data_IF_117832011453
#
_entry.id   IF_117832011453
#
_cell.length_a   1.000
_cell.length_b   1.000
_cell.length_c   1.000
_cell.angle_alpha   90.00
_cell.angle_beta   90.00
_cell.angle_gamma   90.00
#
_symmetry.space_group_name_H-M   'P 1'
#
loop_
_entity.id
_entity.type
_entity.pdbx_description
1 polymer ?
#
# COMPACT_ATOMS: atom_id res chain seq x y z
N UNK A 1 -6.01 32.04 -24.33
CA UNK A 1 -5.10 30.83 -24.81
C UNK A 1 -5.24 29.63 -23.62
N UNK A 2 -6.52 29.47 -23.67
CA UNK A 2 -6.78 28.23 -22.54
C UNK A 2 -5.67 27.31 -22.77
N UNK A 3 -4.95 26.76 -21.76
CA UNK A 3 -3.62 25.77 -22.49
C UNK A 3 -4.41 24.65 -21.33
N UNK A 4 -5.09 23.78 -22.12
CA UNK A 4 -5.55 22.59 -21.47
C UNK A 4 -4.28 21.99 -20.12
N UNK A 5 -4.27 21.51 -18.83
CA UNK A 5 -3.54 21.40 -18.22
C UNK A 5 -3.26 20.57 -18.80
N UNK A 6 -1.67 20.13 -18.47
CA UNK A 6 -1.05 18.65 -19.16
C UNK A 6 -1.45 17.37 -18.73
N UNK A 7 -1.75 16.67 -19.62
CA UNK A 7 -2.06 15.25 -19.11
C UNK A 7 -1.33 14.82 -17.47
N UNK A 8 -2.36 13.73 -16.81
CA UNK A 8 -1.38 13.80 -15.49
C UNK A 8 -0.34 12.52 -16.15
N UNK A 9 0.97 13.09 -15.32
CA UNK A 9 2.08 12.61 -15.84
C UNK A 9 1.88 11.07 -15.40
N UNK A 10 1.97 10.00 -16.38
CA UNK A 10 2.14 8.43 -15.94
C UNK A 10 2.78 8.33 -14.78
N UNK A 11 1.99 7.73 -13.44
CA UNK A 11 2.38 7.71 -12.39
C UNK A 11 3.16 6.46 -12.22
N UNK A 12 3.16 5.43 -13.17
CA UNK A 12 3.94 3.88 -13.37
C UNK A 12 4.01 3.78 -14.51
N UNK A 13 5.23 3.83 -15.23
CA UNK A 13 5.25 3.17 -16.63
C UNK A 13 6.41 1.74 -16.80
N UNK A 14 5.62 0.77 -17.49
CA UNK A 14 6.07 -0.46 -17.97
C UNK A 14 7.23 -0.15 -18.90
N UNK A 15 8.39 -0.77 -18.69
CA UNK A 15 9.37 -0.73 -19.53
C UNK A 15 8.77 -1.61 -20.93
N UNK A 16 9.20 -0.52 -22.20
CA UNK A 16 8.49 -1.15 -23.30
C UNK A 16 9.04 -2.42 -24.28
N UNK A 17 10.53 -3.30 -23.25
CA UNK A 17 11.03 -4.47 -23.55
C UNK A 17 10.76 -5.20 -22.99
N UNK A 18 9.83 -5.42 -21.91
CA UNK A 18 9.80 -6.98 -21.17
C UNK A 18 8.69 -7.60 -21.95
N UNK A 19 9.00 -9.15 -21.79
CA UNK A 19 8.00 -10.51 -22.20
C UNK A 19 6.78 -9.82 -21.47
N UNK A 20 5.80 -11.00 -21.94
CA UNK A 20 4.36 -10.52 -20.78
C UNK A 20 4.62 -10.95 -19.63
N UNK A 21 5.32 -12.07 -19.13
CA UNK A 21 5.87 -12.76 -17.72
C UNK A 21 7.02 -11.87 -16.87
N UNK A 22 7.81 -11.25 -17.68
CA UNK A 22 8.65 -10.10 -16.79
C UNK A 22 7.95 -8.64 -16.23
N UNK A 23 7.15 -8.99 -17.29
CA UNK A 23 5.64 -7.29 -16.54
C UNK A 23 5.23 -7.57 -15.68
N UNK A 24 4.59 -8.73 -15.55
CA UNK A 24 3.98 -9.76 -14.61
C UNK A 24 4.87 -9.14 -13.12
N UNK A 25 6.20 -10.13 -13.39
CA UNK A 25 7.23 -9.51 -12.11
C UNK A 25 7.56 -8.22 -11.67
N UNK A 26 7.70 -7.48 -12.84
CA UNK A 26 7.95 -5.69 -12.57
C UNK A 26 6.88 -5.07 -12.40
N UNK A 27 5.42 -5.55 -12.57
CA UNK A 27 4.60 -4.63 -12.04
C UNK A 27 4.11 -5.10 -10.24
N UNK A 28 4.29 -6.39 -9.60
CA UNK A 28 4.08 -7.40 -8.64
C UNK A 28 5.50 -6.30 -7.59
N UNK A 29 6.86 -6.11 -8.28
CA UNK A 29 8.03 -5.87 -7.57
C UNK A 29 7.39 -3.85 -7.35
N UNK A 30 6.70 -3.34 -8.20
CA UNK A 30 6.27 -2.59 -8.05
C UNK A 30 5.07 -1.70 -7.37
N UNK A 31 3.84 -2.70 -7.13
CA UNK A 31 3.06 -2.43 -6.14
C UNK A 31 3.66 -2.67 -4.76
N UNK A 32 4.72 -4.13 -4.61
CA UNK A 32 4.87 -4.40 -3.41
C UNK A 32 5.84 -3.12 -2.60
N UNK A 33 6.48 -2.22 -3.37
CA UNK A 33 7.55 -1.21 -2.74
C UNK A 33 6.48 0.19 -2.86
N UNK A 34 5.04 0.26 -3.49
CA UNK A 34 5.08 1.20 -3.91
C UNK A 34 3.93 1.34 -2.28
N UNK A 35 3.12 -0.02 -2.19
CA UNK A 35 2.51 -0.35 -0.66
C UNK A 35 3.66 -0.12 0.96
N UNK A 36 4.79 -1.01 0.13
CA UNK A 36 5.62 -0.29 1.48
C UNK A 36 5.58 1.20 2.06
N UNK A 37 6.12 1.81 0.69
CA UNK A 37 6.56 3.32 0.49
C UNK A 37 4.44 3.70 1.73
N UNK A 38 3.47 3.68 1.31
CA UNK A 38 2.26 4.18 2.01
C UNK A 38 2.36 3.51 3.08
N UNK A 39 3.01 2.68 3.71
CA UNK A 39 2.55 1.97 5.19
C UNK A 39 3.86 2.71 6.11
N UNK A 40 4.83 3.02 5.27
CA UNK A 40 5.80 3.85 5.97
C UNK A 40 5.40 5.19 6.61
N UNK A 41 4.34 5.89 5.81
CA UNK A 41 3.65 6.77 6.36
C UNK A 41 2.41 6.86 7.26
N UNK A 42 1.92 5.68 7.00
CA UNK A 42 1.16 5.34 8.38
C UNK A 42 1.95 5.54 9.80
N UNK A 43 3.24 4.55 9.80
CA UNK A 43 4.29 4.62 10.46
C UNK A 43 4.33 5.96 11.40
N UNK A 44 4.43 7.36 10.02
CA UNK A 44 4.53 8.27 10.24
C UNK A 44 3.65 9.28 11.42
N UNK A 45 1.97 8.27 10.84
CA UNK A 45 0.80 8.93 11.87
C UNK A 45 0.90 8.21 12.84
N UNK A 46 1.38 6.91 13.15
CA UNK A 46 1.33 6.22 14.16
C UNK A 46 2.25 6.73 15.31
N UNK A 47 3.44 6.99 14.92
CA UNK A 47 4.90 7.66 15.35
C UNK A 47 4.62 9.18 16.23
N UNK A 48 3.40 10.07 15.06
CA UNK A 48 3.18 11.17 15.98
C UNK A 48 2.43 10.82 16.83
N UNK A 49 1.32 9.60 16.73
CA UNK A 49 0.08 9.94 18.24
C UNK A 49 0.93 9.07 19.63
N UNK A 50 2.34 8.50 19.30
CA UNK A 50 2.63 7.45 20.57
C UNK A 50 3.81 7.78 20.85
N UNK A 51 4.88 8.99 20.27
CA UNK A 51 6.08 9.27 20.04
C UNK A 51 6.66 9.83 21.86
N UNK A 52 6.87 9.54 22.37
CA UNK A 52 8.05 9.69 23.54
C UNK A 52 9.07 10.49 22.91
N UNK A 53 9.56 12.02 24.03
CA UNK A 53 10.67 12.30 23.61
C UNK A 53 12.07 11.72 24.45
N UNK A 54 12.75 11.36 23.59
CA UNK A 54 13.95 10.64 24.06
C UNK A 54 14.17 8.98 24.05
N UNK A 55 13.21 8.26 23.53
CA UNK A 55 12.72 6.99 23.26
C UNK A 55 12.13 6.60 22.25
N UNK A 56 12.53 5.25 21.92
CA UNK A 56 11.90 4.47 20.53
C UNK A 56 10.68 3.80 21.14
N UNK A 57 10.03 3.95 21.68
CA UNK A 57 9.09 3.74 22.26
C UNK A 57 7.57 3.38 21.36
N UNK A 58 7.64 3.85 20.26
CA UNK A 58 6.76 3.86 19.05
C UNK A 58 7.17 2.87 17.71
N UNK A 59 9.10 2.99 17.74
CA UNK A 59 9.36 1.51 16.69
C UNK A 59 8.99 0.28 17.80
N UNK A 60 9.36 0.07 18.94
CA UNK A 60 8.65 -1.08 19.95
C UNK A 60 7.66 -1.43 19.50
N UNK A 61 6.65 -1.01 19.79
CA UNK A 61 5.28 -1.03 19.39
C UNK A 61 5.09 -1.07 18.21
N UNK A 62 5.18 -0.47 17.10
CA UNK A 62 4.84 -0.72 15.68
C UNK A 62 5.36 -2.14 15.08
N UNK A 63 6.62 -2.34 15.92
CA UNK A 63 7.24 -3.95 15.53
C UNK A 63 6.60 -5.32 16.51
N UNK A 64 6.12 -4.50 17.69
CA UNK A 64 5.16 -5.58 18.00
C UNK A 64 3.98 -6.31 17.87
N UNK A 65 3.22 -5.04 16.92
CA UNK A 65 2.22 -5.41 16.10
C UNK A 65 2.40 -6.41 15.06
N UNK A 66 2.33 -7.25 14.60
CA UNK A 66 2.51 -7.92 13.57
C UNK A 66 1.55 -7.45 12.37
N UNK A 67 0.51 -7.38 12.66
CA UNK A 67 -0.33 -7.03 11.82
C UNK A 67 -0.42 -5.80 11.17
N UNK A 68 -0.26 -5.00 9.75
CA UNK A 68 -0.56 -3.90 9.54
C UNK A 68 -2.07 -3.54 9.51
N UNK A 69 -2.86 -4.63 9.48
CA UNK A 69 -4.29 -3.83 9.71
C UNK A 69 -4.68 -3.37 11.21
N UNK A 70 -3.83 -4.44 11.96
CA UNK A 70 -4.15 -4.13 13.28
C UNK A 70 -3.11 -3.11 13.47
N UNK A 71 -2.05 -2.57 13.27
CA UNK A 71 -1.46 -1.69 13.33
C UNK A 71 -2.13 -0.08 12.87
N UNK A 72 -3.47 -0.08 11.72
CA UNK A 72 -3.80 1.11 11.32
C UNK A 72 -5.29 1.22 12.06
N UNK A 73 -5.91 0.11 12.54
CA UNK A 73 -6.53 0.38 13.46
C UNK A 73 -6.08 0.58 14.63
N UNK A 74 -4.96 0.60 15.00
CA UNK A 74 -4.82 1.54 16.45
C UNK A 74 -4.84 2.60 16.16
N UNK A 75 -4.05 3.59 14.81
CA UNK A 75 -3.73 4.55 14.49
C UNK A 75 -5.14 5.52 14.25
N UNK A 76 -6.49 4.64 13.83
CA UNK A 76 -8.16 5.39 13.32
C UNK A 76 -8.26 5.52 15.63
N UNK A 77 -7.97 4.58 16.21
CA UNK A 77 -8.33 4.88 17.72
C UNK A 77 -7.92 5.56 17.91
N UNK A 78 -6.59 5.88 18.37
CA UNK A 78 -5.75 6.90 18.41
C UNK A 78 -6.02 8.88 17.74
N UNK A 79 -6.26 8.31 16.74
CA UNK A 79 -6.71 9.25 15.67
C UNK A 79 -8.29 10.47 16.64
N UNK A 80 -9.10 9.00 17.15
CA UNK A 80 -10.21 10.05 17.79
C UNK A 80 -10.04 10.57 18.89
N UNK A 81 -8.92 10.64 19.60
CA UNK A 81 -8.52 10.71 20.72
C UNK A 81 -7.61 12.18 20.99
N UNK A 82 -6.94 12.32 19.50
CA UNK A 82 -5.87 13.28 19.41
C UNK A 82 -6.23 14.22 18.60
N UNK A 83 -6.88 14.21 17.48
CA UNK A 83 -7.48 15.28 16.49
C UNK A 83 -8.94 15.42 16.41
N UNK A 84 -8.83 16.32 15.29
CA UNK A 84 -10.36 16.91 15.04
C UNK A 84 -11.64 15.68 14.06
N UNK A 85 -12.54 15.47 14.63
CA UNK A 85 -13.67 14.70 13.34
C UNK A 85 -13.37 14.77 12.21
N UNK A 86 -12.84 15.70 11.50
CA UNK A 86 -12.53 15.80 9.93
C UNK A 86 -11.45 15.19 9.48
N UNK A 87 -9.96 15.57 10.35
CA UNK A 87 -9.16 14.40 10.11
C UNK A 87 -9.29 12.92 10.56
N UNK A 88 -9.79 12.94 11.66
CA UNK A 88 -10.52 11.09 11.62
C UNK A 88 -11.04 10.71 10.65
N UNK A 89 -11.73 11.41 10.00
CA UNK A 89 -12.57 10.86 8.80
C UNK A 89 -11.42 10.90 7.43
N UNK A 90 -10.85 11.44 7.53
CA UNK A 90 -10.09 11.57 6.27
C UNK A 90 -8.64 10.46 6.83
N UNK A 91 -8.11 10.08 7.81
CA UNK A 91 -7.43 9.28 8.14
C UNK A 91 -8.03 8.12 7.85
N UNK A 92 -9.63 7.80 8.08
CA UNK A 92 -10.25 6.55 7.87
C UNK A 92 -10.77 6.10 6.66
N UNK A 93 -10.56 7.28 5.61
CA UNK A 93 -10.68 7.24 4.18
C UNK A 93 -9.26 7.04 3.91
N UNK A 94 -8.21 7.26 4.04
CA UNK A 94 -6.85 6.53 3.61
C UNK A 94 -6.63 5.53 3.94
N UNK A 95 -7.25 4.81 5.43
CA UNK A 95 -6.95 3.65 5.98
C UNK A 95 -7.97 2.15 4.91
N UNK A 96 -9.14 2.60 4.37
CA UNK A 96 -9.98 1.98 3.67
C UNK A 96 -9.44 2.04 2.51
N UNK A 97 -8.98 3.05 1.65
CA UNK A 97 -8.28 2.67 0.41
C UNK A 97 -7.31 1.41 0.20
N UNK A 98 -6.26 2.26 1.81
CA UNK A 98 -5.20 1.45 1.81
C UNK A 98 -5.08 -0.19 1.78
N UNK A 99 -6.58 -0.83 2.21
CA UNK A 99 -7.09 -1.82 2.76
C UNK A 99 -7.60 -2.69 1.51
N UNK A 100 -7.61 -2.01 0.40
CA UNK A 100 -8.25 -2.76 -0.36
C UNK A 100 -6.69 -2.55 -1.41
N UNK A 101 -5.78 -2.08 -1.60
CA UNK A 101 -4.31 -2.14 -2.05
C UNK A 101 -3.71 -3.47 -1.46
N UNK A 102 -3.94 -3.79 0.02
CA UNK A 102 -3.29 -4.94 1.17
C UNK A 102 -3.52 -6.22 0.88
N UNK A 103 -4.95 -6.19 0.12
CA UNK A 103 -5.42 -7.78 -0.61
C UNK A 103 -4.95 -7.80 -1.82
N UNK A 104 -4.56 -7.13 -2.84
CA UNK A 104 -4.03 -7.16 -3.62
C UNK A 104 -2.48 -7.66 -3.52
N UNK A 105 -1.74 -6.89 -2.62
CA UNK A 105 -0.29 -7.23 -2.24
C UNK A 105 -0.04 -8.56 -1.48
N UNK A 106 -1.12 -8.97 -0.90
CA UNK A 106 -1.06 -10.17 0.38
C UNK A 106 -1.22 -11.18 -0.99
N UNK A 107 -2.16 -11.39 -1.91
CA UNK A 107 -2.59 -12.19 -3.09
C UNK A 107 -1.11 -12.35 -3.40
N UNK A 108 -0.36 -11.82 -3.83
CA UNK A 108 0.87 -11.77 -4.76
C UNK A 108 2.19 -11.95 -3.96
N UNK A 109 2.32 -11.82 -2.67
CA UNK A 109 3.29 -12.14 -1.34
C UNK A 109 3.03 -13.38 -0.89
N UNK A 110 1.86 -13.73 -0.75
CA UNK A 110 1.57 -15.39 -0.51
C UNK A 110 0.96 -16.41 -1.61
N UNK A 111 1.24 -15.98 -3.14
CA UNK A 111 1.48 -17.06 -4.08
C UNK A 111 2.06 -18.00 -4.57
N UNK A 112 1.93 -19.21 -4.95
CA UNK A 112 2.48 -20.08 -5.59
C UNK A 112 3.02 -19.75 -7.08
N UNK A 113 3.85 -19.46 -7.54
CA UNK A 113 4.69 -19.03 -8.27
C UNK A 113 5.04 -20.33 -9.60
N UNK A 114 4.54 -20.76 -10.39
CA UNK A 114 4.47 -21.75 -11.81
C UNK A 114 5.39 -21.17 -12.64
N UNK A 115 6.66 -21.84 -12.75
CA UNK A 115 7.24 -21.90 -14.39
C UNK A 115 6.37 -22.87 -15.17
N UNK A 116 6.27 -22.41 -16.83
CA UNK A 116 6.40 -23.57 -17.87
C UNK A 116 8.06 -24.45 -18.01
N UNK A 117 7.49 -25.66 -17.74
CA UNK A 117 8.54 -26.68 -17.98
C UNK A 117 9.66 -26.56 -18.97
N UNK A 118 9.10 -25.78 -19.85
CA UNK A 118 9.63 -25.72 -21.11
C UNK A 118 10.81 -24.95 -21.10
N UNK A 119 10.17 -23.39 -21.60
CA UNK A 119 10.50 -22.28 -21.38
C UNK A 119 11.07 -21.55 -19.68
N UNK A 120 10.93 -21.81 -18.95
CA UNK A 120 11.29 -21.80 -17.50
C UNK A 120 10.67 -20.34 -17.15
N UNK A 121 9.66 -20.13 -17.99
CA UNK A 121 9.11 -18.73 -17.67
C UNK A 121 8.00 -18.51 -16.77
N UNK A 122 7.16 -17.61 -16.27
CA UNK A 122 6.25 -17.69 -15.40
C UNK A 122 5.16 -17.99 -15.97
N UNK A 123 4.34 -19.09 -16.10
CA UNK A 123 3.23 -19.43 -16.77
C UNK A 123 2.22 -18.89 -15.72
N UNK A 124 1.74 -19.07 -14.25
CA UNK A 124 0.79 -18.89 -13.77
C UNK A 124 0.92 -18.84 -12.13
N UNK A 125 0.22 -17.77 -11.48
CA UNK A 125 0.61 -17.40 -9.98
C UNK A 125 -1.07 -18.35 -9.62
N UNK A 126 -1.26 -19.04 -8.54
CA UNK A 126 -1.95 -19.34 -7.62
C UNK A 126 -2.43 -19.05 -6.35
N UNK A 127 -2.91 -18.24 -5.74
CA UNK A 127 -3.59 -17.86 -4.26
C UNK A 127 -4.22 -18.51 -3.83
N UNK A 128 -4.38 -18.77 -2.44
CA UNK A 128 -4.99 -19.26 -1.49
C UNK A 128 -6.00 -18.37 -0.71
N UNK A 129 -7.16 -18.87 0.05
CA UNK A 129 -7.46 -17.81 0.85
C UNK A 129 -8.54 -18.69 1.60
N UNK A 130 -8.60 -18.79 3.17
CA UNK A 130 -9.76 -18.97 3.98
C UNK A 130 -11.14 -18.65 3.13
N UNK A 131 -11.92 -19.73 3.37
CA UNK A 131 -13.74 -19.68 3.32
C UNK A 131 -14.13 -20.11 4.32
N UNK A 132 -15.33 -19.26 5.05
CA UNK A 132 -16.11 -20.24 5.96
C UNK A 132 -16.92 -21.00 5.29
N UNK A 133 -17.18 -20.62 4.22
CA UNK A 133 -18.38 -21.69 3.78
C UNK A 133 -17.43 -22.79 2.60
N UNK A 134 -16.36 -22.54 2.36
CA UNK A 134 -15.50 -24.04 1.23
C UNK A 134 -14.47 -24.17 1.54
N UNK A 135 -13.72 -23.47 2.99
CA UNK A 135 -13.12 -24.39 3.14
C UNK A 135 -11.46 -23.53 2.66
N UNK A 136 -10.87 -24.11 1.95
CA UNK A 136 -9.63 -23.41 1.19
C UNK A 136 -10.30 -23.36 -0.15
N UNK A 137 -9.88 -21.57 -0.56
CA UNK A 137 -10.35 -21.36 -2.30
C UNK A 137 -9.18 -21.17 -2.85
N UNK A 138 -8.37 -21.40 -3.75
CA UNK A 138 -7.84 -21.52 -4.92
C UNK A 138 -8.25 -20.59 -6.28
N UNK A 139 -7.47 -19.66 -6.41
CA UNK A 139 -7.52 -18.45 -7.94
C UNK A 139 -6.20 -18.67 -8.30
N UNK A 140 -6.18 -19.23 -9.75
CA UNK A 140 -5.02 -19.42 -10.81
C UNK A 140 -5.35 -18.31 -11.40
N UNK A 141 -4.04 -16.93 -11.64
CA UNK A 141 -4.30 -16.45 -13.04
C UNK A 141 -2.98 -16.83 -13.89
N UNK A 142 -3.08 -16.30 -15.01
CA UNK A 142 -2.01 -16.99 -15.73
C UNK A 142 -1.39 -15.49 -15.71
N UNK A 143 -0.43 -15.95 -16.55
CA UNK A 143 0.43 -14.76 -17.01
C UNK A 143 0.69 -14.02 -17.59
N UNK A 144 -0.46 -12.87 -17.52
CA UNK A 144 -0.83 -12.67 -19.44
C UNK A 144 -1.66 -10.61 -19.21
N UNK A 145 -1.47 -10.07 -20.07
CA UNK A 145 -1.62 -8.27 -19.89
C UNK A 145 -2.75 -8.22 -19.53
N UNK A 146 -3.86 -9.39 -18.85
CA UNK A 146 -4.92 -8.76 -18.00
C UNK A 146 -4.91 -9.02 -16.69
N UNK A 147 -3.74 -10.18 -16.46
CA UNK A 147 -2.61 -9.69 -15.26
C UNK A 147 -2.31 -8.60 -14.78
N UNK A 148 -1.26 -8.17 -15.96
CA UNK A 148 -0.64 -6.89 -15.73
C UNK A 148 -1.23 -5.94 -15.62
N UNK A 149 -2.69 -5.93 -16.45
CA UNK A 149 -3.45 -4.34 -16.20
C UNK A 149 -3.65 -4.64 -14.88
N UNK A 150 -4.75 -5.68 -14.16
CA UNK A 150 -4.91 -5.67 -12.55
C UNK A 150 -3.93 -5.12 -11.72
N UNK A 151 -2.90 -5.17 -11.77
CA UNK A 151 -1.48 -4.86 -11.14
C UNK A 151 -1.47 -3.54 -11.35
N UNK A 152 -1.12 -3.08 -12.59
CA UNK A 152 -1.19 -1.09 -12.63
C UNK A 152 -1.92 -0.75 -12.38
N UNK A 153 -3.60 -1.24 -12.21
CA UNK A 153 -4.78 -0.52 -11.69
C UNK A 153 -4.22 -0.51 -10.22
N UNK A 154 -3.88 -1.54 -9.80
CA UNK A 154 -3.58 -1.40 -8.28
C UNK A 154 -2.66 -0.28 -7.61
N UNK A 155 -1.66 0.03 -8.45
CA UNK A 155 -0.32 0.39 -8.74
C UNK A 155 -1.07 2.03 -9.20
N UNK A 156 -1.73 2.26 -9.77
CA UNK A 156 -2.25 3.73 -9.79
C UNK A 156 -3.37 3.86 -8.74
N UNK A 157 -3.76 3.10 -8.08
CA UNK A 157 -4.94 3.70 -6.93
C UNK A 157 -3.72 3.83 -5.58
N UNK A 158 -2.32 3.39 -5.67
CA UNK A 158 -1.83 3.42 -4.44
C UNK A 158 -0.92 5.06 -4.64
N UNK A 159 -0.66 5.04 -5.52
CA UNK A 159 0.19 6.66 -5.77
C UNK A 159 -0.52 7.89 -5.45
N UNK A 160 -1.84 7.95 -5.93
CA UNK A 160 -2.51 9.34 -5.37
C UNK A 160 -2.72 8.92 -4.03
N UNK A 161 -2.80 7.67 -3.72
CA UNK A 161 -2.94 7.36 -2.16
C UNK A 161 -1.93 7.64 -1.20
N UNK A 162 -0.77 7.84 -1.42
CA UNK A 162 0.18 7.91 -0.61
C UNK A 162 0.30 9.20 -0.58
N UNK A 163 0.07 10.57 -1.54
CA UNK A 163 0.19 11.35 -1.72
C UNK A 163 -0.76 12.41 -0.44
N UNK A 164 -2.27 11.62 -0.80
CA UNK A 164 -3.11 11.79 0.17
C UNK A 164 -2.94 11.64 1.89
N UNK A 165 -2.34 10.91 2.21
CA UNK A 165 -1.40 10.05 3.49
C UNK A 165 -0.19 10.86 3.93
N UNK A 166 0.13 11.60 2.75
CA UNK A 166 1.59 12.52 3.24
C UNK A 166 0.27 13.82 3.97
N UNK A 167 -0.62 14.26 2.90
CA UNK A 167 -1.03 15.45 3.49
C UNK A 167 -1.61 15.38 4.54
N UNK A 168 -2.69 14.09 4.71
CA UNK A 168 -2.88 14.43 6.40
C UNK A 168 -2.10 13.75 7.42
N UNK A 169 -0.99 13.44 7.20
CA UNK A 169 0.45 13.26 8.24
C UNK A 169 0.76 14.63 8.50
N UNK A 170 0.45 15.67 8.02
CA UNK A 170 0.97 17.03 8.19
C UNK A 170 -0.06 17.97 8.43
N UNK A 171 -0.94 17.52 8.01
CA UNK A 171 -1.95 18.47 9.03
C UNK A 171 -1.92 17.97 10.47
N UNK A 172 -2.10 16.38 10.28
CA UNK A 172 -2.36 16.00 11.89
C UNK A 172 -0.83 16.95 12.91
N UNK A 173 0.05 16.39 11.96
CA UNK A 173 1.29 17.44 12.57
C UNK A 173 0.79 18.76 13.20
N UNK A 174 0.83 19.63 12.28
CA UNK A 174 0.13 20.73 12.58
C UNK A 174 -0.98 21.06 13.52
N UNK A 175 -2.00 20.29 13.22
CA UNK A 175 -3.13 20.28 14.22
C UNK A 175 -2.36 20.20 15.67
N UNK A 176 -1.23 19.39 15.90
CA UNK A 176 -0.40 18.97 17.20
C UNK A 176 0.56 20.08 17.78
N UNK A 177 0.74 21.07 16.75
CA UNK A 177 1.76 22.14 16.60
C UNK A 177 3.20 21.52 16.87
N UNK A 178 3.39 20.05 16.11
CA UNK A 178 4.52 19.20 15.87
C UNK A 178 5.11 19.73 14.90
N UNK A 179 6.72 20.03 14.89
CA UNK A 179 7.18 20.30 13.17
C UNK A 179 6.71 19.49 12.00
N UNK A 180 7.27 19.57 10.93
CA UNK A 180 6.96 18.74 9.93
C UNK A 180 8.35 17.75 9.51
N UNK A 181 7.46 16.71 9.35
CA UNK A 181 8.19 15.53 9.18
C UNK A 181 9.44 15.57 8.41
N UNK A 182 10.33 15.44 8.91
CA UNK A 182 11.95 15.23 7.89
C UNK A 182 11.87 14.01 7.66
N UNK A 183 11.72 13.61 6.99
CA UNK A 183 12.06 12.41 5.70
C UNK A 183 13.77 11.78 5.32
N UNK A 184 14.46 12.97 5.72
CA UNK A 184 16.05 12.66 5.31
C UNK A 184 16.59 12.77 6.40
N UNK A 185 16.93 11.90 7.35
CA UNK A 185 17.97 10.93 8.09
C UNK A 185 18.14 10.01 8.10
#
# INVERSE_FOLDING_TARGET
>A
MNQQPPPPKEIFSMPNNLEIDDQVIYAIGALIVMWATAESLFWGLFNTFTAKEGTETSAVLWLSIKNTSSRIELIRNLAKQHVSDDLCKRINECARDFESVSRLRNIFCHAYYRGDPVSQRLATIMSSATSAKNGIIHETMTADADLVARIVKGIETIVPLKQRIAEVLDDVRASLSLPPLKWNE
#
